data_IF_231309444567
#
_entry.id   IF_231309444567
#
_cell.length_a   1.000
_cell.length_b   1.000
_cell.length_c   1.000
_cell.angle_alpha   90.00
_cell.angle_beta   90.00
_cell.angle_gamma   90.00
#
_symmetry.space_group_name_H-M   'P 1'
#
loop_
_entity.id
_entity.type
_entity.pdbx_description
1 polymer ?
#
# COMPACT_ATOMS: atom_id res chain seq x y z
N UNK A 1 0.86 23.63 -3.77
CA UNK A 1 1.14 22.25 -4.55
C UNK A 1 -0.05 20.86 -3.85
N UNK A 2 -0.48 19.95 -4.73
CA UNK A 2 -1.29 19.70 -4.43
C UNK A 2 -0.46 17.88 -4.47
N UNK A 3 -1.07 17.06 -3.19
CA UNK A 3 -0.62 15.77 -2.78
C UNK A 3 -1.86 14.82 -2.83
N UNK A 4 -1.28 13.83 -3.13
CA UNK A 4 -2.74 13.23 -3.39
C UNK A 4 -2.30 11.16 -2.72
N UNK A 5 -3.45 11.20 -1.61
CA UNK A 5 -2.96 10.04 -0.76
C UNK A 5 -4.04 9.16 -0.98
N UNK A 6 -3.78 7.69 -1.22
CA UNK A 6 -4.73 6.94 -1.70
C UNK A 6 -4.97 5.74 -0.75
N UNK A 7 -5.55 5.78 0.74
CA UNK A 7 -5.65 4.62 1.10
C UNK A 7 -6.18 3.39 0.90
N UNK A 8 -5.65 2.51 1.18
CA UNK A 8 -6.49 0.93 1.43
C UNK A 8 -8.03 1.29 2.22
N UNK A 9 -8.80 0.38 1.78
CA UNK A 9 -10.00 0.78 2.48
C UNK A 9 -9.99 0.02 3.87
N UNK A 10 -9.22 0.24 4.99
CA UNK A 10 -9.11 -0.55 5.96
C UNK A 10 -8.42 0.66 7.20
N UNK A 11 -9.01 0.20 8.69
CA UNK A 11 -8.84 1.73 9.75
C UNK A 11 -7.33 1.01 10.22
N UNK A 12 -6.99 -0.32 9.75
CA UNK A 12 -5.32 0.41 10.18
C UNK A 12 -4.41 0.05 9.07
N UNK A 13 -5.05 0.66 7.87
CA UNK A 13 -4.29 1.64 6.98
C UNK A 13 -4.95 3.37 7.05
N UNK A 14 -5.85 3.60 7.27
CA UNK A 14 -6.59 4.75 6.90
C UNK A 14 -6.01 5.46 7.97
N UNK A 15 -6.11 5.37 9.37
CA UNK A 15 -5.72 6.12 10.56
C UNK A 15 -4.22 6.72 10.27
N UNK A 16 -2.91 5.52 9.81
CA UNK A 16 -1.86 6.00 9.63
C UNK A 16 -1.53 6.90 8.15
N UNK A 17 -2.36 6.92 7.72
CA UNK A 17 -2.25 7.97 6.17
C UNK A 17 -2.88 8.73 6.62
N UNK A 18 -3.97 9.02 7.16
CA UNK A 18 -4.33 10.53 7.88
C UNK A 18 -3.94 10.90 9.00
N UNK A 19 -2.68 10.35 9.32
CA UNK A 19 -1.84 11.35 10.60
C UNK A 19 -0.81 11.77 9.51
N UNK A 20 -0.30 11.18 8.78
CA UNK A 20 0.69 11.23 7.67
C UNK A 20 0.39 12.65 7.20
N UNK A 21 -0.98 12.64 6.67
CA UNK A 21 -1.53 13.77 5.80
C UNK A 21 -1.70 15.01 6.87
N UNK A 22 -2.03 14.92 8.31
CA UNK A 22 -1.97 15.54 8.83
C UNK A 22 -0.88 16.65 9.16
N UNK A 23 0.23 15.67 9.76
CA UNK A 23 1.56 15.85 9.88
C UNK A 23 2.25 16.90 8.77
N UNK A 24 1.96 16.31 7.07
CA UNK A 24 2.38 17.44 6.30
C UNK A 24 1.63 18.66 6.40
N UNK A 25 0.02 18.86 6.55
CA UNK A 25 -0.57 20.44 6.58
C UNK A 25 -0.11 20.82 7.32
N UNK A 26 0.15 20.38 8.74
CA UNK A 26 1.59 21.24 10.06
C UNK A 26 2.72 22.03 9.74
N UNK A 27 3.19 20.99 8.82
CA UNK A 27 4.67 21.01 8.58
C UNK A 27 4.73 22.54 7.15
N UNK A 28 4.06 22.14 6.39
CA UNK A 28 3.88 23.14 4.90
C UNK A 28 2.22 23.69 4.53
N UNK A 29 2.49 24.81 5.04
CA UNK A 29 0.84 25.36 4.80
C UNK A 29 0.36 25.88 3.13
N UNK A 30 1.66 25.60 2.22
CA UNK A 30 1.58 25.74 0.98
C UNK A 30 1.41 23.53 0.42
N UNK A 31 0.81 23.50 0.77
CA UNK A 31 0.81 21.45 0.82
C UNK A 31 -0.87 21.78 0.97
N UNK A 32 -1.67 21.23 -0.10
CA UNK A 32 -3.10 20.59 -0.23
C UNK A 32 -2.99 19.62 -0.47
N UNK A 33 -3.58 18.41 0.01
CA UNK A 33 -4.25 17.31 0.82
C UNK A 33 -5.60 16.86 0.65
N UNK A 34 -5.15 15.61 -0.53
CA UNK A 34 -6.47 15.17 -1.04
C UNK A 34 -6.63 13.53 -0.80
N UNK A 35 -7.42 13.30 0.04
CA UNK A 35 -7.59 11.72 0.61
C UNK A 35 -8.53 10.87 -0.39
N UNK A 36 -7.91 10.13 -1.67
CA UNK A 36 -9.11 9.38 -1.61
C UNK A 36 -9.33 7.96 -1.28
N UNK A 37 -11.04 7.74 -0.85
CA UNK A 37 -10.95 6.63 0.12
C UNK A 37 -11.95 5.51 -0.90
N UNK A 38 -11.32 4.36 -1.32
CA UNK A 38 -12.26 3.42 -2.43
C UNK A 38 -13.28 2.81 -1.69
N UNK A 39 -14.52 3.45 -1.74
CA UNK A 39 -15.62 2.64 -1.10
C UNK A 39 -15.84 1.22 -1.94
N UNK A 40 -15.55 0.03 -1.67
CA UNK A 40 -15.68 -1.11 -1.84
C UNK A 40 -17.73 -1.34 -2.18
N UNK A 41 -17.69 -2.08 -3.09
CA UNK A 41 -19.20 -2.22 -3.11
C UNK A 41 -19.88 -3.50 -2.61
N UNK A 42 -20.60 -3.02 -1.14
CA UNK A 42 -21.13 -4.16 -0.24
C UNK A 42 -21.81 -5.19 -0.94
N UNK A 43 -21.43 -6.33 -0.09
CA UNK A 43 -21.87 -7.77 -1.09
C UNK A 43 -22.99 -8.13 -1.15
N UNK A 44 -23.98 -7.04 -1.27
CA UNK A 44 -25.95 -7.62 -0.67
C UNK A 44 -25.48 -8.04 -2.80
N UNK A 45 -25.25 -7.38 -3.77
CA UNK A 45 -25.41 -7.47 -5.10
C UNK A 45 -24.68 -7.81 -5.91
N UNK A 46 -24.82 -9.08 -6.86
CA UNK A 46 -24.42 -9.93 -7.89
C UNK A 46 -22.97 -9.60 -8.67
N UNK A 47 -22.21 -9.98 -8.68
CA UNK A 47 -20.73 -9.37 -9.21
C UNK A 47 -21.51 -9.30 -10.90
N UNK A 48 -21.50 -7.87 -11.10
CA UNK A 48 -21.55 -7.84 -12.08
C UNK A 48 -20.07 -7.69 -13.30
N UNK A 49 -19.61 -8.26 -14.39
CA UNK A 49 -18.20 -7.77 -15.14
C UNK A 49 -18.34 -6.33 -15.46
N UNK A 50 -18.59 -5.77 -14.33
CA UNK A 50 -18.33 -3.57 -14.53
C UNK A 50 -19.13 -3.94 -13.40
N UNK A 51 -18.50 -4.39 -11.99
CA UNK A 51 -19.01 -3.33 -10.87
C UNK A 51 -17.81 -1.78 -10.42
N UNK A 52 -18.29 -0.51 -10.80
CA UNK A 52 -17.43 0.80 -10.82
C UNK A 52 -17.40 0.90 -9.12
N UNK A 53 -15.89 0.53 -8.61
CA UNK A 53 -15.87 1.11 -7.27
C UNK A 53 -15.52 2.72 -7.50
N UNK A 54 -16.72 3.21 -6.31
CA UNK A 54 -17.05 4.77 -6.32
C UNK A 54 -15.38 5.16 -5.12
N UNK A 55 -14.74 6.41 -5.73
CA UNK A 55 -13.99 7.16 -4.93
C UNK A 55 -14.82 7.83 -4.12
N UNK A 56 -14.48 8.42 -3.02
CA UNK A 56 -14.86 9.86 -1.95
C UNK A 56 -13.25 10.52 -1.77
N UNK A 57 -13.60 11.39 -2.33
CA UNK A 57 -12.31 12.27 -1.98
C UNK A 57 -12.46 13.62 -0.93
N UNK A 58 -11.46 13.84 0.01
CA UNK A 58 -11.87 14.25 1.26
C UNK A 58 -10.37 15.27 1.16
N UNK A 59 -11.06 16.60 0.85
CA UNK A 59 -10.17 17.65 1.10
C UNK A 59 -9.51 18.55 2.54
N UNK A 60 -8.21 18.26 2.84
CA UNK A 60 -7.89 19.05 4.09
C UNK A 60 -8.07 20.72 4.06
N UNK A 61 -8.10 21.29 2.86
CA UNK A 61 -8.18 22.72 2.57
C UNK A 61 -9.36 22.86 1.26
N UNK A 62 -9.16 24.40 1.34
CA UNK A 62 -9.93 24.91 -0.28
C UNK A 62 -8.79 24.90 -1.09
N UNK A 63 -8.90 23.71 -2.18
CA UNK A 63 -8.21 23.85 -3.46
C UNK A 63 -8.46 25.05 -4.59
N UNK A 64 -7.45 25.77 -4.71
CA UNK A 64 -7.57 27.00 -5.99
C UNK A 64 -7.49 26.06 -7.41
N UNK A 65 -8.46 26.21 -8.32
CA UNK A 65 -8.90 25.73 -9.50
C UNK A 65 -7.22 25.44 -10.48
N UNK A 66 -6.17 26.03 -9.87
CA UNK A 66 -4.71 26.29 -10.54
C UNK A 66 -3.39 25.14 -9.59
N UNK A 67 -4.15 24.52 -8.72
CA UNK A 67 -3.10 23.56 -7.92
C UNK A 67 -2.28 22.19 -8.56
N UNK A 68 -1.51 22.16 -8.82
CA UNK A 68 -0.90 21.04 -9.68
C UNK A 68 -1.09 20.52 -8.39
N UNK A 69 -0.94 18.75 -9.05
CA UNK A 69 -0.87 17.73 -8.66
C UNK A 69 0.71 17.54 -8.75
N UNK A 70 0.93 17.57 -7.44
CA UNK A 70 3.00 17.42 -7.34
C UNK A 70 3.08 15.60 -7.41
N UNK A 71 2.69 15.13 -6.28
CA UNK A 71 2.71 13.66 -6.13
C UNK A 71 1.45 12.72 -6.24
N UNK A 72 1.78 11.08 -5.79
CA UNK A 72 0.86 10.43 -5.08
C UNK A 72 1.22 9.89 -4.10
N UNK A 73 0.66 9.72 -2.71
CA UNK A 73 1.44 9.24 -1.92
C UNK A 73 0.44 7.98 -1.43
N UNK A 74 0.80 6.59 -1.59
CA UNK A 74 -0.16 5.76 -1.99
C UNK A 74 0.31 4.40 -0.99
N UNK A 75 -0.80 3.83 0.01
CA UNK A 75 -0.56 2.62 0.54
C UNK A 75 -0.19 1.46 -0.06
N UNK A 76 0.77 0.42 0.72
CA UNK A 76 1.22 -0.01 -0.03
C UNK A 76 0.49 -1.31 -1.11
N UNK A 77 -0.78 -1.61 -0.96
CA UNK A 77 -1.57 -2.18 -1.62
C UNK A 77 -2.16 -1.48 -2.77
N UNK A 78 -2.38 -0.39 -2.58
CA UNK A 78 -2.98 0.67 -3.61
C UNK A 78 -1.66 0.68 -4.75
N UNK A 79 -0.58 0.17 -5.13
CA UNK A 79 -0.03 -0.10 -5.92
C UNK A 79 -0.24 -0.36 -7.47
N UNK A 80 -2.04 -0.74 -8.12
CA UNK A 80 -2.10 -0.55 -9.42
C UNK A 80 -2.14 1.42 -9.60
N UNK A 81 -2.59 2.19 -8.70
CA UNK A 81 -2.25 3.34 -8.89
C UNK A 81 -0.77 4.35 -9.62
N UNK A 82 0.06 3.48 -9.61
CA UNK A 82 1.57 3.74 -9.97
C UNK A 82 0.94 3.91 -11.85
N UNK A 83 0.26 2.88 -11.74
CA UNK A 83 0.46 3.02 -13.52
C UNK A 83 -0.46 4.07 -13.96
N UNK A 84 -1.20 4.67 -13.05
CA UNK A 84 -2.05 5.53 -13.63
C UNK A 84 -1.37 7.10 -13.26
N UNK A 85 -0.60 6.98 -12.35
CA UNK A 85 0.09 8.52 -12.19
C UNK A 85 1.39 8.39 -12.55
N UNK A 86 1.32 7.53 -13.34
CA UNK A 86 2.90 7.28 -14.60
C UNK A 86 2.23 7.67 -15.69
N UNK A 87 1.22 7.46 -16.34
CA UNK A 87 0.38 8.02 -17.43
C UNK A 87 0.70 9.37 -16.90
N UNK A 88 0.34 10.11 -16.16
CA UNK A 88 -0.07 11.76 -15.98
C UNK A 88 1.43 11.96 -15.68
N UNK A 89 2.68 11.15 -15.49
CA UNK A 89 4.05 11.57 -15.36
C UNK A 89 4.59 11.97 -13.91
N UNK A 90 3.18 11.94 -13.16
CA UNK A 90 3.37 12.17 -11.59
C UNK A 90 4.11 11.68 -10.73
N UNK A 91 5.40 11.74 -9.94
CA UNK A 91 5.89 11.02 -9.04
C UNK A 91 4.80 10.13 -7.97
N UNK A 92 5.00 9.12 -7.61
CA UNK A 92 4.76 8.37 -6.53
C UNK A 92 6.03 7.89 -5.62
N UNK A 93 5.11 7.73 -4.27
CA UNK A 93 5.49 7.48 -3.11
C UNK A 93 4.47 6.43 -2.11
N UNK A 94 5.44 5.24 -2.23
CA UNK A 94 4.50 4.29 -1.50
C UNK A 94 4.91 4.57 0.38
N UNK A 95 4.03 4.74 0.88
CA UNK A 95 3.70 4.65 2.46
C UNK A 95 3.56 2.72 3.08
N UNK A 96 4.28 2.64 4.02
CA UNK A 96 4.11 0.88 4.35
C UNK A 96 3.60 1.41 5.68
N UNK A 97 2.11 1.52 5.80
CA UNK A 97 1.77 1.64 7.23
C UNK A 97 2.32 0.48 8.63
N UNK A 98 3.21 -1.06 8.29
CA UNK A 98 3.42 -1.64 8.94
C UNK A 98 5.07 -1.33 9.73
N UNK A 99 4.90 -2.25 10.07
CA UNK A 99 6.78 -2.46 10.57
C UNK A 99 8.13 -2.55 9.60
N UNK A 100 8.73 -1.95 9.98
CA UNK A 100 10.11 -2.47 8.65
C UNK A 100 10.59 -4.08 9.04
N UNK A 101 10.36 -4.63 10.15
CA UNK A 101 10.32 -6.17 10.00
C UNK A 101 9.47 -6.73 8.77
N UNK A 102 8.49 -6.22 8.47
CA UNK A 102 7.06 -7.04 7.83
C UNK A 102 7.57 -6.49 6.47
N UNK A 103 8.02 -5.12 5.72
CA UNK A 103 8.80 -4.61 4.59
C UNK A 103 9.71 -5.16 3.92
N UNK A 104 11.05 -5.53 5.16
CA UNK A 104 12.00 -6.64 4.76
C UNK A 104 11.58 -7.90 4.89
N UNK A 105 10.70 -8.96 5.83
CA UNK A 105 10.27 -9.93 5.09
C UNK A 105 9.06 -9.90 3.62
N UNK A 106 8.73 -8.85 3.01
CA UNK A 106 7.74 -8.84 1.89
C UNK A 106 9.30 -8.72 0.59
N UNK A 107 10.31 -7.32 1.26
CA UNK A 107 11.87 -7.88 -0.06
C UNK A 107 12.47 -9.21 0.29
N UNK A 108 12.42 -9.95 0.99
CA UNK A 108 12.93 -11.36 1.17
C UNK A 108 11.76 -12.20 0.13
N UNK A 109 10.83 -12.05 0.58
CA UNK A 109 9.79 -13.11 -0.54
C UNK A 109 10.30 -12.72 -1.70
N UNK A 110 10.43 -11.12 -2.28
CA UNK A 110 10.90 -11.32 -3.45
C UNK A 110 11.74 -12.02 -3.67
N UNK A 111 13.13 -11.38 -3.61
CA UNK A 111 14.37 -12.65 -3.54
C UNK A 111 14.25 -13.66 -4.01
N UNK A 112 13.16 -14.72 -2.94
CA UNK A 112 12.98 -15.88 -2.96
C UNK A 112 12.50 -15.82 -4.19
N UNK A 113 11.24 -15.27 -5.11
CA UNK A 113 11.21 -15.20 -6.12
C UNK A 113 11.75 -15.11 -7.33
N UNK A 114 12.73 -14.10 -7.24
CA UNK A 114 13.34 -13.27 -8.31
C UNK A 114 14.71 -14.29 -8.85
N UNK A 115 15.01 -14.55 -7.49
CA UNK A 115 16.25 -15.10 -7.18
C UNK A 115 16.23 -16.34 -7.25
N UNK A 116 15.47 -16.65 -6.49
CA UNK A 116 15.80 -18.30 -6.25
C UNK A 116 14.48 -19.25 -7.00
N UNK A 117 13.39 -18.73 -7.59
CA UNK A 117 12.08 -18.94 -8.32
C UNK A 117 11.79 -19.86 -7.20
N UNK A 118 11.53 -19.24 -6.07
CA UNK A 118 10.45 -20.14 -4.87
C UNK A 118 9.99 -19.29 -4.21
N UNK A 119 8.74 -20.13 -4.46
CA UNK A 119 7.27 -18.93 -4.00
C UNK A 119 7.39 -19.38 -2.11
N UNK A 120 7.18 -18.36 -1.14
CA UNK A 120 7.17 -18.72 -0.07
C UNK A 120 6.01 -19.53 0.73
N UNK A 121 5.37 -20.13 -0.27
CA UNK A 121 3.87 -20.86 -0.01
C UNK A 121 4.60 -22.34 0.27
N UNK A 122 5.81 -22.32 -0.50
CA UNK A 122 6.58 -23.75 -0.76
C UNK A 122 7.03 -24.22 1.16
N UNK A 123 7.14 -23.15 1.92
CA UNK A 123 7.46 -22.91 3.05
C UNK A 123 6.15 -23.21 4.18
N UNK A 124 5.41 -22.69 3.71
CA UNK A 124 3.62 -22.91 4.64
C UNK A 124 4.03 -24.25 5.10
N UNK A 125 3.34 -24.31 6.40
CA UNK A 125 3.81 -24.98 7.67
C UNK A 125 5.10 -26.42 7.53
N UNK A 126 6.20 -25.54 6.77
CA UNK A 126 7.40 -26.59 6.79
C UNK A 126 7.66 -26.17 8.60
N UNK A 127 8.70 -27.43 8.88
CA UNK A 127 9.53 -26.73 10.30
C UNK A 127 10.95 -25.77 9.84
N UNK A 128 11.15 -26.02 8.20
CA UNK A 128 12.16 -24.70 8.22
C UNK A 128 12.11 -23.25 8.78
N UNK A 129 13.53 -22.98 9.05
CA UNK A 129 13.91 -22.08 9.80
C UNK A 129 14.26 -21.00 8.30
N UNK A 130 13.47 -19.87 7.94
CA UNK A 130 13.60 -18.74 7.44
C UNK A 130 14.98 -17.75 7.67
N UNK A 131 15.71 -17.73 7.25
CA UNK A 131 17.00 -16.49 7.20
C UNK A 131 16.56 -15.05 6.37
N UNK A 132 15.36 -14.54 7.08
CA UNK A 132 15.18 -13.44 6.65
C UNK A 132 16.03 -12.03 6.68
N UNK A 133 16.44 -11.04 6.14
CA UNK A 133 17.57 -10.02 6.52
C UNK A 133 17.32 -9.05 7.47
N UNK A 134 16.03 -8.85 7.46
CA UNK A 134 15.69 -7.98 8.70
C UNK A 134 15.27 -8.28 9.81
N UNK A 135 15.82 -9.70 10.20
CA UNK A 135 15.61 -10.52 11.33
C UNK A 135 16.37 -11.16 11.81
N UNK A 136 16.90 -10.29 13.17
CA UNK A 136 18.06 -10.85 13.63
C UNK A 136 18.24 -12.37 14.35
N UNK A 137 17.36 -13.37 14.30
CA UNK A 137 16.66 -14.74 14.26
C UNK A 137 16.59 -15.22 13.15
N UNK A 138 16.59 -16.31 13.01
CA UNK A 138 15.95 -17.26 12.06
C UNK A 138 14.05 -17.46 12.55
N UNK A 139 13.32 -17.03 11.50
CA UNK A 139 12.15 -17.02 11.61
C UNK A 139 11.60 -18.50 11.02
N UNK A 140 10.54 -19.22 12.20
CA UNK A 140 10.41 -20.86 11.67
C UNK A 140 9.25 -20.43 10.46
N UNK A 141 8.77 -21.00 9.44
CA UNK A 141 7.65 -20.45 8.53
C UNK A 141 6.44 -20.83 9.17
N UNK A 142 6.07 -21.55 10.11
CA UNK A 142 4.93 -22.12 10.54
C UNK A 142 4.05 -20.34 11.61
N UNK A 143 4.85 -19.63 11.97
CA UNK A 143 4.63 -18.27 12.93
C UNK A 143 4.49 -17.17 11.88
N UNK A 144 5.03 -17.31 10.16
CA UNK A 144 4.44 -16.39 9.23
C UNK A 144 2.94 -15.66 9.66
N UNK A 145 3.12 -14.15 9.27
CA UNK A 145 1.47 -14.21 8.97
C UNK A 145 0.87 -15.01 7.38
N UNK A 146 0.09 -15.65 7.80
CA UNK A 146 -1.19 -15.90 6.48
C UNK A 146 -1.52 -15.40 5.31
N UNK A 147 -1.63 -13.72 5.82
CA UNK A 147 -2.14 -12.92 4.93
C UNK A 147 -0.53 -12.03 4.70
N UNK A 148 0.23 -12.45 4.37
CA UNK A 148 1.53 -12.17 4.00
C UNK A 148 1.87 -13.14 3.21
N UNK A 149 1.52 -14.48 3.49
CA UNK A 149 2.10 -15.66 2.64
C UNK A 149 0.91 -15.79 1.34
N UNK A 150 -0.66 -15.41 1.28
CA UNK A 150 -1.76 -15.67 0.86
C UNK A 150 -1.22 -14.85 -0.61
N UNK A 151 -0.74 -13.65 -0.75
CA UNK A 151 -0.29 -12.61 -1.67
C UNK A 151 1.01 -12.63 -1.56
N UNK A 152 1.89 -13.25 -2.27
CA UNK A 152 3.48 -12.82 -2.31
C UNK A 152 3.38 -11.38 -3.46
N UNK A 153 2.39 -11.01 -4.27
CA UNK A 153 2.99 -10.12 -5.19
C UNK A 153 2.58 -8.52 -5.43
N UNK A 154 2.61 -8.35 -3.84
CA UNK A 154 2.53 -7.20 -3.53
C UNK A 154 3.28 -6.15 -4.18
N UNK A 155 4.46 -6.60 -4.54
CA UNK A 155 5.57 -5.84 -5.19
C UNK A 155 6.16 -5.94 -6.38
N UNK A 156 5.00 -6.74 -7.31
CA UNK A 156 5.65 -6.87 -8.57
C UNK A 156 4.81 -6.21 -9.50
N UNK A 157 3.63 -5.34 -9.67
CA UNK A 157 3.92 -4.55 -10.50
C UNK A 157 4.29 -3.88 -10.67
#
# INVERSE_FOLDING_TARGET
MELMFVPTPSISHLIPMVELAKLFTERDDRLMIKIFIMKQPSDSKPKTPTQRCSFQAYSCRASSDTSRVAAFVLDMFCTPMIDVANEFGIPTYIYFTSSANALGFTFYNQTLHDEHNQDILAYKDSDTELVVPSFVNKVPAKVLPSGLIDNPFFLLT
#
